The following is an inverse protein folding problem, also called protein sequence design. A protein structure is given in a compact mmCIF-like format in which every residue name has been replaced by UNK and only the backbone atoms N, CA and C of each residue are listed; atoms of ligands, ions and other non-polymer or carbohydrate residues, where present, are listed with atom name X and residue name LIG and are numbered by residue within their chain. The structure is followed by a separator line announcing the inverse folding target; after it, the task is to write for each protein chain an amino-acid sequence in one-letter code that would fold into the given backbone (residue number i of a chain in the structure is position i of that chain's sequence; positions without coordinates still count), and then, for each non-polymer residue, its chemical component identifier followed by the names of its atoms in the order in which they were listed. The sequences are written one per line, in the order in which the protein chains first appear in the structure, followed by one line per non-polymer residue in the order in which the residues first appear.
data_IF_277186443030
#
_entry.id   IF_277186443030
#
_cell.length_a   1.000
_cell.length_b   1.000
_cell.length_c   1.000
_cell.angle_alpha   90.00
_cell.angle_beta   90.00
_cell.angle_gamma   90.00
#
_symmetry.space_group_name_H-M   'P 1'
#
loop_
_entity.id
_entity.type
_entity.pdbx_description
1 polymer ?
#
# COMPACT_ATOMS: atom_id res chain seq x y z
N UNK A 1 -78.44 6.76 -34.44
CA UNK A 1 -77.21 6.27 -34.65
C UNK A 1 -75.81 7.53 -34.66
N UNK A 2 -74.77 6.79 -33.35
CA UNK A 2 -73.76 7.91 -33.40
C UNK A 2 -72.18 7.31 -32.57
N UNK A 3 -71.52 6.47 -33.10
CA UNK A 3 -70.55 6.01 -32.54
C UNK A 3 -70.05 7.02 -31.86
N UNK A 4 -69.54 7.14 -30.72
CA UNK A 4 -68.32 8.24 -29.72
C UNK A 4 -67.35 7.01 -29.85
N UNK A 5 -66.42 7.70 -30.34
CA UNK A 5 -65.03 6.60 -30.45
C UNK A 5 -63.94 7.82 -29.74
N UNK A 6 -63.82 7.42 -28.33
CA UNK A 6 -62.65 8.16 -27.82
C UNK A 6 -61.33 7.62 -27.95
N UNK A 7 -60.37 7.65 -28.79
CA UNK A 7 -58.80 7.24 -28.89
C UNK A 7 -58.09 7.48 -27.18
N UNK A 8 -57.76 6.42 -27.04
CA UNK A 8 -56.56 6.39 -26.31
C UNK A 8 -55.09 7.18 -26.39
N UNK A 9 -54.63 8.54 -26.15
CA UNK A 9 -53.66 8.48 -26.69
C UNK A 9 -51.97 8.18 -25.51
N UNK A 10 -51.69 7.32 -25.65
CA UNK A 10 -50.53 6.55 -24.88
C UNK A 10 -49.37 7.74 -25.31
N UNK A 11 -49.56 8.08 -24.06
CA UNK A 11 -47.62 9.22 -23.91
C UNK A 11 -46.42 8.16 -23.91
N UNK A 12 -45.82 7.61 -24.27
CA UNK A 12 -44.22 7.05 -24.20
C UNK A 12 -43.41 8.07 -23.91
N UNK A 13 -43.27 8.44 -22.90
CA UNK A 13 -42.61 9.27 -22.23
C UNK A 13 -40.87 8.35 -22.27
N UNK A 14 -40.33 8.90 -23.15
CA UNK A 14 -38.87 8.56 -23.26
C UNK A 14 -37.94 9.29 -22.19
N UNK A 15 -37.80 7.92 -20.99
CA UNK A 15 -36.67 8.97 -20.07
C UNK A 15 -35.23 8.38 -21.07
N UNK A 16 -34.85 9.62 -20.95
CA UNK A 16 -33.37 10.17 -21.59
C UNK A 16 -32.63 9.73 -20.21
N UNK A 17 -32.11 8.51 -19.94
CA UNK A 17 -30.80 8.43 -19.26
C UNK A 17 -29.52 9.25 -19.14
N UNK A 18 -29.48 9.48 -18.27
CA UNK A 18 -28.42 10.77 -18.20
C UNK A 18 -26.85 9.48 -18.31
N UNK A 19 -26.17 9.64 -18.98
CA UNK A 19 -24.82 8.81 -19.56
C UNK A 19 -24.24 9.56 -18.46
N UNK A 20 -24.37 7.97 -17.45
CA UNK A 20 -22.69 8.66 -15.90
C UNK A 20 -21.50 8.62 -16.79
N UNK A 21 -20.58 9.62 -17.30
CA UNK A 21 -19.81 9.73 -17.36
C UNK A 21 -18.47 9.15 -16.07
N UNK A 22 -18.09 7.92 -16.82
CA UNK A 22 -17.00 7.53 -16.01
C UNK A 22 -15.79 8.44 -16.08
N UNK A 23 -15.29 8.62 -14.80
CA UNK A 23 -14.03 9.86 -14.94
C UNK A 23 -12.90 8.91 -15.10
N UNK A 24 -11.80 9.07 -16.04
CA UNK A 24 -11.04 8.86 -16.46
C UNK A 24 -9.77 8.80 -14.93
N UNK A 25 -9.80 7.88 -14.85
CA UNK A 25 -8.93 7.89 -13.28
C UNK A 25 -7.54 7.37 -13.83
N UNK A 26 -6.49 9.15 -12.91
CA UNK A 26 -5.21 9.27 -13.20
C UNK A 26 -4.54 7.45 -13.03
N UNK A 27 -3.41 6.79 -13.58
CA UNK A 27 -2.23 6.27 -13.19
C UNK A 27 -1.63 6.33 -12.17
N UNK A 28 -2.06 5.91 -11.24
CA UNK A 28 -0.68 5.65 -10.08
C UNK A 28 0.93 6.32 -10.52
N UNK A 29 1.48 7.04 -9.82
CA UNK A 29 3.12 7.16 -9.85
C UNK A 29 3.48 7.11 -8.51
N UNK A 30 4.82 6.59 -8.25
CA UNK A 30 5.32 7.17 -7.30
C UNK A 30 6.02 7.88 -6.71
N UNK A 31 6.12 9.07 -7.77
CA UNK A 31 6.05 10.59 -7.40
C UNK A 31 4.99 11.40 -6.82
N UNK A 32 3.80 10.72 -7.02
CA UNK A 32 2.68 11.29 -6.51
C UNK A 32 2.57 11.78 -5.00
N UNK A 33 3.12 11.11 -4.19
CA UNK A 33 3.73 11.50 -2.85
C UNK A 33 5.40 11.95 -2.40
N UNK A 34 5.80 12.44 -1.33
CA UNK A 34 6.92 12.62 -0.37
C UNK A 34 7.44 12.23 1.02
N UNK A 35 7.99 11.23 1.10
CA UNK A 35 8.97 11.27 0.14
C UNK A 35 8.58 9.94 -0.50
N UNK A 36 8.98 9.76 -2.07
CA UNK A 36 9.05 9.45 -3.20
C UNK A 36 9.01 7.34 -2.51
N UNK A 37 7.29 7.39 -2.96
CA UNK A 37 7.15 6.08 -3.22
C UNK A 37 8.14 4.78 -3.72
N UNK A 38 8.20 3.90 -2.78
CA UNK A 38 8.90 2.35 -3.95
C UNK A 38 7.86 1.95 -4.53
N UNK A 39 6.21 1.73 -4.71
CA UNK A 39 5.34 1.15 -5.72
C UNK A 39 4.21 1.88 -4.88
N UNK A 40 3.00 1.96 -6.07
CA UNK A 40 1.89 2.40 -5.87
C UNK A 40 1.07 1.11 -6.28
N UNK A 41 -0.03 1.79 -6.19
CA UNK A 41 -1.68 0.72 -6.47
C UNK A 41 -2.40 1.54 -6.75
N UNK A 42 -2.93 2.24 -7.31
CA UNK A 42 -3.74 3.53 -7.15
C UNK A 42 -4.79 4.00 -8.07
N UNK A 43 -5.39 5.14 -7.82
CA UNK A 43 -6.57 5.51 -8.19
C UNK A 43 -8.02 4.28 -8.30
N UNK A 44 -8.06 3.36 -8.23
CA UNK A 44 -9.12 2.69 -7.72
C UNK A 44 -10.79 3.63 -7.15
N UNK A 45 -11.31 3.67 -7.99
CA UNK A 45 -12.80 4.24 -8.27
C UNK A 45 -13.20 4.56 -6.61
N UNK A 46 -13.65 5.81 -6.18
CA UNK A 46 -13.98 5.81 -4.87
C UNK A 46 -13.19 5.79 -3.84
N UNK A 47 -14.08 6.12 -2.56
CA UNK A 47 -13.39 6.00 -1.43
C UNK A 47 -13.27 4.53 -0.85
N UNK A 48 -11.84 3.65 -1.07
CA UNK A 48 -11.31 2.45 -0.25
C UNK A 48 -11.36 2.52 0.75
N UNK A 49 -11.45 3.35 1.80
CA UNK A 49 -10.69 3.49 2.92
C UNK A 49 -11.48 3.05 4.32
N UNK A 50 -12.14 2.40 4.42
CA UNK A 50 -13.41 1.89 4.67
C UNK A 50 -13.78 0.36 5.05
N UNK A 51 -14.90 0.41 6.20
CA UNK A 51 -14.75 -1.31 5.89
C UNK A 51 -15.68 -1.78 5.24
N UNK A 52 -16.42 -0.87 4.65
CA UNK A 52 -17.00 -2.01 3.61
C UNK A 52 -16.48 -2.18 2.20
N UNK A 53 -14.81 -1.98 2.12
CA UNK A 53 -14.28 -1.71 1.50
C UNK A 53 -12.75 -2.90 1.52
N UNK A 54 -12.88 -3.92 2.49
CA UNK A 54 -12.06 -4.56 2.89
C UNK A 54 -10.84 -5.05 2.12
N UNK A 55 -12.08 -5.67 1.28
CA UNK A 55 -11.37 -7.21 0.24
C UNK A 55 -10.43 -6.35 -0.96
N UNK A 56 -11.03 -5.14 -1.64
CA UNK A 56 -10.28 -4.30 -2.37
C UNK A 56 -9.19 -3.29 -1.74
N UNK A 57 -8.78 -2.89 -0.66
CA UNK A 57 -7.97 -2.81 0.44
C UNK A 57 -6.74 -4.05 0.63
N UNK A 58 -7.56 -5.08 0.65
CA UNK A 58 -6.62 -6.12 0.74
C UNK A 58 -5.84 -6.65 -0.16
N UNK A 59 -6.32 -7.01 -1.80
CA UNK A 59 -6.03 -6.74 -2.93
C UNK A 59 -5.23 -5.68 -3.17
N UNK A 60 -5.47 -4.44 -3.12
CA UNK A 60 -4.06 -3.38 -3.28
C UNK A 60 -2.65 -3.56 -2.41
N UNK A 61 -3.77 -4.01 -1.19
CA UNK A 61 -2.28 -4.26 -0.77
C UNK A 61 -1.32 -5.30 -0.77
N UNK A 62 -1.69 -6.35 -0.82
CA UNK A 62 -1.29 -7.75 -1.40
C UNK A 62 -0.24 -7.22 -2.89
N UNK A 63 -0.76 -6.82 -3.68
CA UNK A 63 -0.10 -6.13 -5.08
C UNK A 63 0.97 -5.21 -4.65
N UNK A 64 1.33 -4.87 -3.27
CA UNK A 64 2.12 -3.88 -2.90
C UNK A 64 3.55 -4.87 -1.76
N UNK A 65 2.94 -6.22 -2.00
CA UNK A 65 3.01 -7.00 -1.09
C UNK A 65 3.61 -6.94 0.24
N UNK A 66 2.33 -6.52 0.64
CA UNK A 66 1.46 -6.67 1.75
C UNK A 66 0.42 -8.00 2.28
N UNK A 67 0.64 -8.77 2.78
CA UNK A 67 -0.77 -9.92 3.25
C UNK A 67 -1.36 -9.21 4.78
N UNK A 68 -2.48 -8.42 4.22
CA UNK A 68 -2.52 -7.23 5.69
C UNK A 68 -4.17 -8.22 6.29
N UNK A 69 -4.20 -8.00 7.04
CA UNK A 69 -5.15 -8.50 8.29
C UNK A 69 -6.37 -7.84 8.84
N UNK A 70 -6.73 -6.99 7.78
CA UNK A 70 -7.61 -5.90 8.41
C UNK A 70 -7.56 -4.93 9.46
N UNK A 71 -6.29 -4.53 10.24
CA UNK A 71 -6.07 -3.67 11.29
C UNK A 71 -5.24 -2.56 10.39
N UNK A 72 -5.29 -1.67 10.65
CA UNK A 72 -4.94 0.01 10.57
C UNK A 72 -4.63 0.37 12.09
N UNK A 73 -3.05 0.92 11.61
CA UNK A 73 -1.83 1.81 12.34
C UNK A 73 -3.10 3.04 12.56
N UNK A 74 -3.17 3.64 12.06
CA UNK A 74 -3.80 4.94 12.28
C UNK A 74 -4.88 5.10 11.05
N UNK A 75 -5.60 6.14 11.04
CA UNK A 75 -7.02 7.22 10.09
C UNK A 75 -6.80 8.16 10.04
N UNK A 76 -6.39 9.15 9.11
CA UNK A 76 -6.63 10.72 9.52
C UNK A 76 -7.40 10.87 8.43
N UNK A 77 -8.49 11.64 9.10
CA UNK A 77 -9.96 12.01 8.37
C UNK A 77 -10.05 13.52 7.96
N UNK A 78 -10.79 14.06 7.27
CA UNK A 78 -10.91 15.86 7.14
C UNK A 78 -9.71 16.31 6.61
N UNK A 79 -8.77 15.77 5.96
CA UNK A 79 -7.66 16.28 4.98
C UNK A 79 -8.38 17.43 4.28
N UNK A 80 -9.26 17.91 3.97
CA UNK A 80 -9.81 18.86 2.78
C UNK A 80 -8.54 19.45 2.21
N UNK A 81 -7.89 18.47 0.90
CA UNK A 81 -6.82 18.75 0.09
C UNK A 81 -5.69 19.40 0.77
N UNK A 82 -5.60 18.65 2.03
CA UNK A 82 -3.95 19.09 2.49
C UNK A 82 -3.38 18.35 1.93
N UNK A 83 -1.82 18.87 1.28
CA UNK A 83 -0.39 18.73 0.75
C UNK A 83 -0.33 17.77 1.63
N UNK A 84 0.63 18.78 3.25
CA UNK A 84 0.97 17.85 4.25
C UNK A 84 0.27 17.17 4.82
N UNK A 85 0.56 15.64 5.67
CA UNK A 85 -0.49 14.73 6.24
C UNK A 85 0.93 14.25 7.38
N UNK A 86 0.34 14.64 8.61
CA UNK A 86 0.93 14.43 9.97
C UNK A 86 0.21 13.45 10.10
N UNK A 87 1.19 12.65 10.97
CA UNK A 87 0.92 10.56 11.89
C UNK A 87 1.12 11.10 12.55
N UNK A 88 0.42 10.81 13.87
CA UNK A 88 0.40 10.85 15.16
C UNK A 88 1.59 9.40 15.61
N UNK A 89 1.47 8.63 14.64
CA UNK A 89 2.75 7.60 15.01
C UNK A 89 3.48 7.92 13.89
N UNK A 90 4.82 7.59 14.66
CA UNK A 90 6.00 7.91 13.64
C UNK A 90 6.15 6.75 12.89
N UNK A 91 5.59 6.79 11.60
CA UNK A 91 6.21 5.54 10.85
C UNK A 91 7.80 5.54 10.39
N UNK A 92 8.40 4.32 10.09
CA UNK A 92 9.56 3.45 10.17
C UNK A 92 9.81 2.26 9.71
N UNK A 93 10.56 2.40 8.79
CA UNK A 93 10.87 1.12 7.98
C UNK A 93 10.41 1.11 6.85
N UNK A 94 9.92 0.30 6.13
CA UNK A 94 8.86 0.03 5.32
C UNK A 94 7.70 0.32 5.80
N UNK A 95 6.83 1.02 5.11
CA UNK A 95 5.32 1.36 5.69
C UNK A 95 4.20 1.61 4.65
N UNK A 96 2.91 1.17 4.99
CA UNK A 96 2.07 0.72 3.49
C UNK A 96 0.55 1.88 4.05
N UNK A 97 0.38 2.60 3.07
CA UNK A 97 -0.58 3.94 3.16
C UNK A 97 -1.29 4.03 2.36
N UNK A 98 -2.64 4.16 2.44
CA UNK A 98 -3.29 3.86 1.60
C UNK A 98 -3.89 6.06 2.01
N UNK A 99 -4.43 6.49 0.61
CA UNK A 99 -4.83 8.27 0.01
C UNK A 99 -6.15 7.97 -0.56
N UNK A 100 -6.80 9.19 -0.14
CA UNK A 100 -8.43 9.12 -0.74
C UNK A 100 -8.10 10.30 -1.27
N UNK A 101 -8.61 10.54 -2.67
CA UNK A 101 -8.39 12.02 -3.06
C UNK A 101 -9.97 11.82 -3.80
N UNK A 102 -10.73 13.19 -3.36
CA UNK A 102 -11.91 13.59 -3.98
C UNK A 102 -12.37 13.90 -5.37
N UNK A 103 -13.14 14.22 -5.64
CA UNK A 103 -13.62 15.19 -6.82
C UNK A 103 -13.19 16.59 -7.10
N UNK A 104 -12.36 16.93 -6.27
CA UNK A 104 -11.98 18.25 -6.18
C UNK A 104 -10.89 18.62 -7.01
N UNK A 105 -10.63 19.94 -7.67
CA UNK A 105 -9.99 20.48 -8.53
C UNK A 105 -8.49 20.21 -7.79
N UNK A 106 -7.50 19.84 -8.78
CA UNK A 106 -5.92 19.30 -8.20
C UNK A 106 -5.87 17.47 -7.92
N UNK A 107 -7.12 17.32 -7.76
CA UNK A 107 -6.71 15.49 -7.52
C UNK A 107 -6.86 15.00 -8.91
N UNK A 108 -6.41 13.76 -8.95
CA UNK A 108 -5.99 12.44 -10.15
C UNK A 108 -8.13 11.87 -10.16
N UNK A 109 -9.13 12.88 -9.86
CA UNK A 109 -10.01 11.95 -9.60
C UNK A 109 -10.62 11.75 -8.37
N UNK A 110 -12.15 11.02 -8.07
CA UNK A 110 -12.88 10.33 -7.38
C UNK A 110 -11.83 9.23 -6.79
N UNK A 111 -10.87 8.75 -6.17
CA UNK A 111 -10.14 7.58 -6.31
C UNK A 111 -9.14 7.68 -5.04
N UNK A 112 -8.34 6.25 -4.74
CA UNK A 112 -8.01 6.05 -3.55
C UNK A 112 -6.61 4.79 -4.05
N UNK A 113 -5.50 6.19 -3.69
CA UNK A 113 -4.33 5.30 -4.05
C UNK A 113 -3.33 4.90 -2.86
N UNK A 114 -2.71 3.54 -2.89
CA UNK A 114 -2.30 2.91 -1.91
C UNK A 114 -0.54 3.01 -2.58
N UNK A 115 0.27 3.25 -1.27
CA UNK A 115 1.63 3.17 -1.80
C UNK A 115 2.36 2.20 -0.12
N UNK A 116 3.40 2.02 -1.09
CA UNK A 116 4.43 1.19 -0.45
C UNK A 116 5.52 2.72 -0.17
N UNK A 117 6.18 2.84 0.98
CA UNK A 117 7.02 3.65 1.39
C UNK A 117 8.41 3.05 2.37
N UNK A 118 9.12 3.77 2.42
CA UNK A 118 10.63 3.83 3.25
C UNK A 118 11.09 4.87 3.92
N UNK A 119 9.86 4.61 5.20
CA UNK A 119 10.05 5.61 6.21
C UNK A 119 11.18 5.41 7.04
N UNK A 120 12.27 5.49 6.67
CA UNK A 120 13.58 5.28 7.22
C UNK A 120 13.63 4.88 8.93
N UNK A 121 14.47 5.66 9.08
CA UNK A 121 14.73 5.86 10.98
C UNK A 121 13.29 6.45 11.57
N UNK A 122 12.63 6.98 11.06
CA UNK A 122 11.61 7.86 11.45
C UNK A 122 11.05 9.24 10.53
N UNK A 123 9.73 8.50 10.37
CA UNK A 123 8.74 9.91 9.31
C UNK A 123 7.45 10.14 9.81
N UNK A 124 7.42 11.63 10.42
CA UNK A 124 6.42 12.13 10.81
C UNK A 124 5.26 12.39 9.98
N UNK A 125 5.48 12.72 8.69
CA UNK A 125 4.86 13.45 7.71
C UNK A 125 5.18 13.18 6.32
N UNK A 126 3.92 13.38 5.46
CA UNK A 126 4.50 13.00 4.33
C UNK A 126 3.91 13.84 3.53
N UNK A 127 4.19 14.66 2.20
CA UNK A 127 3.67 15.27 1.08
C UNK A 127 3.04 14.35 0.10
N UNK A 128 2.20 15.28 -0.06
CA UNK A 128 1.20 14.97 -1.44
C UNK A 128 0.82 15.88 -2.25
N UNK A 129 1.28 15.39 -3.80
CA UNK A 129 1.29 16.12 -4.64
C UNK A 129 -0.26 17.13 -5.32
N UNK A 130 -1.34 16.32 -5.32
CA UNK A 130 -2.65 16.55 -5.35
C UNK A 130 -3.19 17.12 -4.08
N UNK A 131 -3.63 18.29 -4.41
CA UNK A 131 -4.29 19.31 -3.14
C UNK A 131 -6.47 18.87 -3.34
N UNK A 132 -6.34 17.31 -3.00
CA UNK A 132 -7.53 16.74 -3.35
C UNK A 132 -8.14 15.71 -2.03
N UNK A 133 -6.84 15.43 -1.34
CA UNK A 133 -6.65 14.51 -0.19
C UNK A 133 -8.09 14.53 0.89
N UNK A 134 -8.41 13.40 1.07
CA UNK A 134 -9.78 13.50 2.01
C UNK A 134 -9.49 12.52 3.18
N UNK A 135 -8.93 11.52 3.26
CA UNK A 135 -8.79 10.68 4.35
C UNK A 135 -7.53 9.89 3.63
N UNK A 136 -6.46 9.36 4.83
CA UNK A 136 -5.32 8.87 4.94
C UNK A 136 -5.63 7.71 5.44
N UNK A 137 -5.01 6.78 5.83
CA UNK A 137 -4.72 5.64 6.50
C UNK A 137 -3.18 5.07 6.41
N UNK A 138 -2.96 4.38 7.46
CA UNK A 138 -1.54 3.66 7.52
C UNK A 138 -2.06 2.24 8.12
N UNK A 139 -1.58 1.14 6.99
CA UNK A 139 -1.71 -0.19 7.58
C UNK A 139 -1.12 -0.89 7.82
N UNK A 140 0.34 -0.11 7.99
CA UNK A 140 1.50 -0.87 8.60
C UNK A 140 2.62 -0.04 8.48
N UNK A 141 3.29 -0.29 9.24
CA UNK A 141 4.86 0.37 9.58
C UNK A 141 6.04 -0.56 9.89
N UNK A 142 7.28 -0.21 9.53
CA UNK A 142 8.36 -1.47 10.28
C UNK A 142 8.23 -2.88 9.42
N UNK A 143 7.51 -2.76 8.54
CA UNK A 143 7.21 -4.38 7.98
C UNK A 143 8.60 -4.68 7.66
N UNK A 144 9.53 -4.21 7.28
CA UNK A 144 11.17 -4.15 6.61
C UNK A 144 12.90 -4.43 7.57
N UNK A 145 12.69 -5.32 7.99
CA UNK A 145 13.93 -6.32 8.04
C UNK A 145 13.59 -7.65 7.44
N UNK A 146 13.51 -8.50 6.45
CA UNK A 146 14.26 -10.03 6.59
C UNK A 146 15.10 -10.41 7.46
N UNK A 147 15.18 -10.30 9.04
CA UNK A 147 15.97 -10.50 9.98
C UNK A 147 16.13 -12.43 9.28
N UNK A 148 17.62 -12.33 8.48
CA UNK A 148 18.06 -13.51 8.07
C UNK A 148 17.67 -14.56 8.82
N UNK A 149 16.78 -15.76 7.68
CA UNK A 149 15.69 -16.71 8.10
C UNK A 149 16.67 -17.67 9.44
N UNK A 150 16.42 -18.40 10.48
CA UNK A 150 17.00 -18.83 11.47
C UNK A 150 18.28 -19.83 10.63
N UNK A 151 17.43 -20.91 9.99
CA UNK A 151 18.37 -21.56 8.33
C UNK A 151 19.94 -20.71 8.15
N UNK A 152 19.61 -19.67 7.51
CA UNK A 152 20.58 -18.44 6.88
C UNK A 152 21.83 -18.32 8.26
N UNK A 153 21.27 -18.04 9.23
CA UNK A 153 22.45 -17.54 10.67
C UNK A 153 22.75 -19.39 10.87
N UNK A 154 22.18 -20.61 11.01
CA UNK A 154 22.58 -21.97 11.22
C UNK A 154 23.66 -22.16 9.76
N UNK A 155 23.55 -21.60 8.64
CA UNK A 155 24.41 -22.04 7.64
C UNK A 155 25.77 -21.16 7.73
N UNK A 156 25.57 -20.27 8.31
CA UNK A 156 26.97 -19.46 8.50
C UNK A 156 27.54 -20.28 9.82
N UNK A 157 26.75 -20.55 10.81
CA UNK A 157 27.20 -20.91 12.13
C UNK A 157 27.85 -22.21 11.94
N UNK A 158 27.47 -22.93 10.91
CA UNK A 158 27.68 -24.62 10.40
C UNK A 158 29.01 -24.41 9.70
N UNK A 159 29.10 -23.57 8.60
CA UNK A 159 30.08 -23.20 8.10
C UNK A 159 31.33 -22.89 8.64
N UNK A 160 31.57 -21.81 9.61
CA UNK A 160 32.37 -21.28 10.62
C UNK A 160 32.91 -22.41 11.33
N UNK A 161 31.97 -23.08 11.73
CA UNK A 161 32.46 -24.43 12.94
C UNK A 161 32.70 -25.22 11.84
N UNK A 162 32.66 -25.91 10.70
CA UNK A 162 32.71 -26.62 10.09
C UNK A 162 34.91 -26.40 9.91
N UNK A 163 34.65 -25.25 9.26
CA UNK A 163 36.28 -24.61 8.99
C UNK A 163 36.99 -24.80 10.33
N UNK A 164 36.66 -24.18 11.49
CA UNK A 164 37.37 -24.02 12.56
C UNK A 164 37.95 -25.29 13.36
N UNK A 165 36.70 -26.71 12.80
CA UNK A 165 37.24 -28.34 13.74
C UNK A 165 37.89 -28.48 12.54
N UNK A 166 38.16 -28.50 11.08
CA UNK A 166 38.75 -28.67 10.56
C UNK A 166 40.27 -28.51 10.34
N UNK A 167 40.64 -26.97 10.62
CA UNK A 167 41.89 -26.50 11.50
C UNK A 167 42.34 -26.97 13.06
N UNK A 168 41.78 -27.41 13.50
CA UNK A 168 42.06 -28.40 14.92
C UNK A 168 41.84 -29.50 14.97
N UNK A 169 41.49 -30.41 13.91
CA UNK A 169 42.30 -31.33 13.68
C UNK A 169 43.52 -31.50 12.99
N UNK A 170 44.24 -30.75 11.82
CA UNK A 170 44.96 -30.65 11.25
C UNK A 170 46.56 -30.57 11.84
N UNK A 171 45.99 -29.72 13.26
CA UNK A 171 47.02 -28.85 14.21
C UNK A 171 47.72 -30.29 15.23
N UNK A 172 46.94 -31.16 15.47
CA UNK A 172 46.93 -32.25 15.89
C UNK A 172 47.74 -33.45 15.62
N UNK A 173 48.03 -33.48 14.13
CA UNK A 173 48.58 -34.67 13.62
C UNK A 173 50.17 -34.29 13.23
N UNK A 174 50.39 -32.80 13.34
CA UNK A 174 52.17 -32.44 13.35
C UNK A 174 53.10 -32.63 14.90
N UNK A 175 53.10 -33.47 15.74
CA UNK A 175 53.54 -33.69 16.89
C UNK A 175 54.26 -35.09 16.42
N UNK A 176 55.35 -34.99 15.10
CA UNK A 176 56.55 -36.12 14.86
C UNK A 176 57.41 -35.77 16.32
N UNK A 177 57.70 -36.62 16.72
CA UNK A 177 58.54 -36.41 17.89
C UNK A 177 59.66 -36.74 17.41
N UNK A 178 60.97 -35.91 17.22
CA UNK A 178 62.43 -36.00 16.46
C UNK A 178 62.94 -36.40 17.88
N UNK A 179 63.34 -37.64 18.17
CA UNK A 179 63.91 -38.55 18.89
C UNK A 179 65.33 -38.38 18.34
N UNK A 180 66.71 -38.20 18.97
CA UNK A 180 68.03 -37.85 18.82
C UNK A 180 68.81 -38.71 17.70
#
# INVERSE_FOLDING_TARGET
MNRLVLSAAAVAGTMIASSASAAVLMTCSTNDIKPTAQACVGFKAGNLLNNANLDAQTDALDLLGLTWTGATVEKISGLSGAKTVNFTTQLKGISYIGVHYGNGQGGPGNGTAFYRIDAGAGLSSITLNYSASSNLVVFATNTGAPVPEPATWAMMVLGFGLAGYAVRRAGRATKVVRTA
#
